data_IF_304240481180
#
_entry.id   IF_304240481180
#
_cell.length_a   1.000
_cell.length_b   1.000
_cell.length_c   1.000
_cell.angle_alpha   90.00
_cell.angle_beta   90.00
_cell.angle_gamma   90.00
#
_symmetry.space_group_name_H-M   'P 1'
#
loop_
_entity.id
_entity.type
_entity.pdbx_description
1 polymer ?
#
# COMPACT_ATOMS: atom_id res chain seq x y z
N UNK A 1 -17.56 16.22 0.50
CA UNK A 1 -15.87 15.75 -0.02
C UNK A 1 -15.26 15.92 1.21
N UNK A 2 -14.43 14.97 1.48
CA UNK A 2 -14.33 15.30 3.22
C UNK A 2 -12.57 14.86 2.71
N UNK A 3 -12.07 16.31 3.76
CA UNK A 3 -10.72 16.19 3.47
C UNK A 3 -9.79 15.10 4.41
N UNK A 4 -9.46 14.10 3.90
CA UNK A 4 -8.50 12.86 4.26
C UNK A 4 -7.47 13.02 4.89
N UNK A 5 -6.98 14.76 5.07
CA UNK A 5 -5.95 15.23 5.89
C UNK A 5 -6.57 16.30 6.90
N UNK A 6 -6.76 16.06 7.66
CA UNK A 6 -6.83 16.86 9.49
C UNK A 6 -5.87 16.52 10.49
N UNK A 7 -5.57 17.79 10.87
CA UNK A 7 -3.97 18.15 11.77
C UNK A 7 -2.86 17.12 11.41
N UNK A 8 -2.53 17.49 9.53
CA UNK A 8 -1.49 16.85 8.89
C UNK A 8 -1.71 14.85 9.33
N UNK A 9 -2.19 14.58 9.47
CA UNK A 9 -2.18 13.24 9.50
C UNK A 9 -3.40 12.24 8.46
N UNK A 10 -2.79 11.07 7.99
CA UNK A 10 -3.71 10.09 7.32
C UNK A 10 -4.55 9.87 7.67
N UNK A 11 -5.63 9.50 7.35
CA UNK A 11 -7.07 9.11 8.46
C UNK A 11 -7.79 8.15 7.17
N UNK A 12 -7.32 6.92 7.73
CA UNK A 12 -8.75 5.65 7.12
C UNK A 12 -10.11 6.62 7.03
N UNK A 13 -11.69 5.62 6.15
CA UNK A 13 -12.22 6.86 5.74
C UNK A 13 -13.75 6.53 7.10
N UNK A 14 -13.19 5.51 8.05
CA UNK A 14 -14.44 5.55 9.58
C UNK A 14 -12.87 5.66 10.25
N UNK A 15 -13.86 6.43 11.42
CA UNK A 15 -12.26 6.54 12.57
C UNK A 15 -11.83 5.50 13.69
N UNK A 16 -11.25 4.53 12.79
CA UNK A 16 -10.77 3.96 13.39
C UNK A 16 -9.73 4.04 13.17
N UNK A 17 -8.62 3.40 14.15
CA UNK A 17 -7.09 2.94 14.42
C UNK A 17 -6.56 2.63 13.41
N UNK A 18 -5.27 3.14 12.96
CA UNK A 18 -4.15 2.82 11.98
C UNK A 18 -3.61 1.74 12.96
N UNK A 19 -3.52 0.40 12.93
CA UNK A 19 -2.98 -0.84 13.50
C UNK A 19 -1.42 -0.91 12.98
N UNK A 20 -1.44 -0.91 11.53
CA UNK A 20 0.32 -1.31 11.26
C UNK A 20 0.60 -0.28 9.64
N UNK A 21 1.59 -0.17 9.51
CA UNK A 21 2.20 0.75 8.63
C UNK A 21 3.10 0.07 7.66
N UNK A 22 3.44 0.53 6.60
CA UNK A 22 4.91 -0.17 5.82
C UNK A 22 5.19 1.10 4.69
N UNK A 23 6.60 1.15 4.44
CA UNK A 23 6.85 2.58 3.48
C UNK A 23 7.20 1.17 2.46
N UNK A 24 6.99 1.67 1.31
CA UNK A 24 8.02 1.09 -0.19
C UNK A 24 9.11 1.50 0.22
N UNK A 25 9.49 -0.04 -0.57
CA UNK A 25 11.27 0.39 -0.68
C UNK A 25 11.68 1.65 -1.76
N UNK A 26 12.85 1.55 -1.46
CA UNK A 26 13.16 2.49 -1.92
C UNK A 26 13.61 2.35 -3.78
N UNK A 27 12.58 2.78 -4.62
CA UNK A 27 13.29 2.38 -6.17
C UNK A 27 14.30 3.38 -6.56
N UNK A 28 15.79 2.87 -6.50
CA UNK A 28 16.85 3.20 -7.10
C UNK A 28 16.77 4.06 -8.98
N UNK A 29 16.88 5.34 -8.43
CA UNK A 29 16.39 5.92 -9.98
C UNK A 29 17.89 6.27 -10.41
N UNK A 30 18.53 5.21 -11.02
CA UNK A 30 19.46 4.77 -11.85
C UNK A 30 18.49 5.83 -13.40
N UNK A 31 19.59 6.62 -13.15
CA UNK A 31 18.96 7.76 -14.92
C UNK A 31 19.59 6.72 -16.15
N UNK A 32 20.49 6.04 -15.63
CA UNK A 32 21.32 5.46 -17.21
C UNK A 32 20.80 4.34 -17.84
N UNK A 33 19.40 3.43 -17.82
CA UNK A 33 19.51 2.35 -18.43
C UNK A 33 17.65 2.92 -18.68
N UNK A 34 17.27 2.79 -20.44
CA UNK A 34 16.07 2.30 -20.58
C UNK A 34 15.91 1.52 -21.00
N UNK A 35 15.03 0.91 -19.76
CA UNK A 35 14.07 -0.13 -19.40
C UNK A 35 12.86 0.00 -18.81
N UNK A 36 11.52 0.54 -19.26
CA UNK A 36 10.64 0.33 -19.02
C UNK A 36 9.98 0.80 -17.43
N UNK A 37 9.60 1.88 -17.70
CA UNK A 37 8.93 2.76 -16.72
C UNK A 37 7.46 1.79 -16.07
N UNK A 38 8.64 1.09 -15.03
CA UNK A 38 7.20 0.64 -13.75
C UNK A 38 6.74 1.85 -13.17
N UNK A 39 5.48 2.27 -13.84
CA UNK A 39 4.64 3.00 -13.41
C UNK A 39 4.34 3.22 -11.88
N UNK A 40 5.37 3.80 -11.50
CA UNK A 40 5.23 4.36 -9.82
C UNK A 40 4.31 5.10 -9.37
N UNK A 41 3.48 4.26 -8.42
CA UNK A 41 2.23 4.54 -8.05
C UNK A 41 2.72 5.03 -6.51
N UNK A 42 2.90 6.44 -6.69
CA UNK A 42 3.63 7.65 -5.96
C UNK A 42 4.56 8.69 -6.80
N UNK A 43 4.74 8.54 -8.11
CA UNK A 43 5.83 9.25 -8.79
C UNK A 43 6.81 9.09 -8.74
N UNK A 44 8.22 9.99 -8.38
CA UNK A 44 9.38 9.38 -8.33
C UNK A 44 9.42 9.42 -6.54
N UNK A 45 8.92 9.22 -5.72
CA UNK A 45 8.74 9.56 -4.39
C UNK A 45 8.21 8.29 -4.38
N UNK A 46 7.94 8.41 -2.59
CA UNK A 46 7.86 6.91 -1.51
C UNK A 46 6.14 7.03 -1.50
N UNK A 47 5.67 5.65 -1.03
CA UNK A 47 4.18 5.46 -0.71
C UNK A 47 3.90 4.75 0.86
N UNK A 48 2.91 5.06 1.06
CA UNK A 48 2.91 4.21 2.55
C UNK A 48 1.77 3.48 2.51
N UNK A 49 1.93 1.91 2.92
CA UNK A 49 0.60 1.39 3.11
C UNK A 49 0.12 1.34 4.37
N UNK A 50 -0.60 1.54 4.68
CA UNK A 50 -1.58 1.32 6.21
C UNK A 50 -2.72 0.09 6.49
N UNK A 51 -2.91 -0.89 7.42
CA UNK A 51 -3.55 -1.22 7.93
C UNK A 51 -4.57 -0.71 8.86
N UNK A 52 -6.09 -1.34 9.39
CA UNK A 52 -6.52 -0.69 10.06
C UNK A 52 -7.60 -1.63 10.69
N UNK A 53 -8.42 -0.99 11.53
CA UNK A 53 -9.53 -1.91 12.14
C UNK A 53 -10.72 -1.88 11.54
N UNK A 54 -10.82 -1.13 10.15
CA UNK A 54 -11.74 -0.89 9.48
C UNK A 54 -11.61 -1.70 8.49
N UNK A 55 -10.91 -3.02 8.75
CA UNK A 55 -10.94 -4.01 7.89
C UNK A 55 -10.24 -3.59 6.36
N UNK A 56 -9.49 -2.40 6.12
CA UNK A 56 -9.02 -2.35 5.00
C UNK A 56 -7.14 -1.94 4.81
N UNK A 57 -6.84 -2.36 3.71
CA UNK A 57 -5.67 -1.19 3.62
C UNK A 57 -5.94 0.00 2.57
N UNK A 58 -4.94 0.72 2.92
CA UNK A 58 -5.08 1.84 2.16
C UNK A 58 -3.53 2.39 1.51
N UNK A 59 -3.26 2.32 0.61
CA UNK A 59 -1.84 3.01 -0.04
C UNK A 59 -1.89 4.28 -0.01
N UNK A 60 -0.82 5.42 0.25
CA UNK A 60 -0.96 7.06 0.56
C UNK A 60 0.23 7.27 -0.56
N UNK A 61 0.10 8.16 -1.39
CA UNK A 61 1.19 9.14 -2.01
C UNK A 61 1.93 9.89 -0.81
N UNK A 62 2.86 9.92 -0.63
CA UNK A 62 3.80 10.97 0.56
C UNK A 62 3.79 12.32 0.10
N UNK A 63 4.28 12.37 -1.44
CA UNK A 63 4.15 13.93 -1.85
C UNK A 63 3.07 14.60 -2.04
N UNK A 64 1.92 14.27 -2.12
CA UNK A 64 0.72 14.79 -2.63
C UNK A 64 -0.13 14.45 -0.98
N UNK A 65 0.18 13.66 -0.31
CA UNK A 65 -0.75 13.33 0.86
C UNK A 65 -1.84 12.92 0.73
N UNK A 66 -2.13 12.20 -0.57
CA UNK A 66 -3.60 11.89 -1.09
C UNK A 66 -3.56 10.12 -1.28
N UNK A 67 -4.79 9.93 -0.32
CA UNK A 67 -5.15 8.39 -1.17
C UNK A 67 -5.31 8.09 -2.40
N UNK A 68 -4.09 7.06 -2.55
CA UNK A 68 -4.41 6.25 -4.05
C UNK A 68 -4.91 4.99 -3.90
N UNK A 69 -4.97 4.02 -3.27
CA UNK A 69 -5.77 2.87 -3.15
C UNK A 69 -6.27 2.23 -2.14
N UNK A 70 -7.47 1.59 -1.82
CA UNK A 70 -8.01 1.18 -0.91
C UNK A 70 -8.61 -0.66 -1.46
N UNK A 71 -7.73 -1.24 -0.75
CA UNK A 71 -8.02 -2.77 -0.57
C UNK A 71 -8.89 -2.85 0.61
N UNK A 72 -10.01 -3.41 -0.50
CA UNK A 72 -11.10 -3.97 0.82
C UNK A 72 -11.10 -6.17 0.16
N UNK A 73 -11.72 -6.61 1.50
CA UNK A 73 -11.92 -7.70 1.65
C UNK A 73 -11.45 -8.70 2.72
N UNK A 74 -11.15 -8.43 3.57
CA UNK A 74 -10.60 -8.98 4.99
C UNK A 74 -11.65 -8.84 5.72
N UNK A 75 -12.16 -10.14 6.38
CA UNK A 75 -13.27 -9.82 6.86
C UNK A 75 -13.42 -9.49 8.63
N UNK A 76 -12.09 -9.30 9.26
CA UNK A 76 -11.76 -8.70 10.56
C UNK A 76 -10.36 -7.61 10.33
N UNK A 77 -9.82 -7.06 11.44
CA UNK A 77 -8.49 -5.65 11.81
C UNK A 77 -7.57 -6.28 10.93
N UNK A 78 -7.00 -5.59 10.00
CA UNK A 78 -5.96 -5.63 9.43
C UNK A 78 -4.87 -5.59 10.52
N UNK A 79 -3.98 -6.54 10.61
CA UNK A 79 -2.94 -6.51 11.94
C UNK A 79 -1.34 -6.32 11.42
N UNK A 80 -0.99 -6.53 10.22
CA UNK A 80 0.33 -6.47 9.44
C UNK A 80 0.09 -5.96 7.87
N UNK A 81 0.98 -5.23 7.41
CA UNK A 81 0.46 -4.65 5.65
C UNK A 81 2.57 -4.54 5.97
N UNK A 82 2.88 -5.37 4.28
CA UNK A 82 4.46 -5.26 3.73
C UNK A 82 4.65 -5.09 2.70
N UNK A 83 5.30 -4.71 1.70
CA UNK A 83 5.75 -4.41 0.38
C UNK A 83 6.21 -5.36 0.44
N UNK A 84 6.03 -6.15 -0.99
CA UNK A 84 6.86 -7.21 -1.11
C UNK A 84 7.69 -6.47 -2.45
N UNK A 85 8.84 -7.48 -1.85
CA UNK A 85 10.37 -6.81 -3.00
C UNK A 85 10.65 -7.75 -3.78
N UNK A 86 10.85 -7.12 -4.46
CA UNK A 86 11.85 -7.71 -5.83
C UNK A 86 12.96 -8.37 -5.99
N UNK A 87 13.57 -8.48 -4.72
CA UNK A 87 14.53 -9.92 -4.18
C UNK A 87 14.28 -10.94 -4.38
N UNK A 88 12.75 -11.08 -3.77
CA UNK A 88 11.88 -12.45 -4.52
C UNK A 88 12.33 -12.90 -5.32
N UNK A 89 12.91 -12.69 -6.19
CA UNK A 89 12.68 -13.01 -7.33
C UNK A 89 11.65 -13.80 -8.33
N UNK A 90 10.73 -12.88 -7.62
CA UNK A 90 8.99 -13.29 -8.45
C UNK A 90 8.76 -12.14 -9.24
N UNK A 91 8.90 -12.32 -10.88
CA UNK A 91 8.35 -11.55 -11.79
C UNK A 91 6.91 -10.56 -11.34
N UNK A 92 6.93 -9.54 -11.08
CA UNK A 92 6.47 -8.12 -10.29
C UNK A 92 5.97 -8.18 -8.97
N UNK A 93 7.46 -8.76 -8.29
CA UNK A 93 7.35 -8.65 -6.75
C UNK A 93 7.33 -7.67 -5.93
N UNK A 94 7.78 -6.15 -7.12
CA UNK A 94 8.03 -5.10 -6.91
C UNK A 94 7.04 -4.08 -6.42
N UNK A 95 5.61 -4.82 -6.73
CA UNK A 95 4.29 -4.32 -6.87
C UNK A 95 3.43 -5.16 -6.25
N UNK A 96 3.80 -5.66 -5.16
CA UNK A 96 2.65 -6.91 -4.60
C UNK A 96 2.18 -5.97 -2.63
N UNK A 97 1.41 -5.77 -2.11
CA UNK A 97 1.31 -6.31 -0.89
C UNK A 97 0.98 -7.64 0.11
N UNK A 98 1.41 -7.62 1.25
CA UNK A 98 1.04 -9.04 1.82
C UNK A 98 0.18 -7.74 2.83
N UNK A 99 -0.27 -8.81 3.34
CA UNK A 99 -1.31 -8.18 4.96
C UNK A 99 -1.84 -9.60 5.48
N UNK A 100 -1.60 -9.58 6.61
CA UNK A 100 -2.49 -10.35 8.30
C UNK A 100 -3.31 -9.75 8.66
N UNK A 101 -4.34 -10.61 8.92
CA UNK A 101 -5.95 -10.10 9.77
C UNK A 101 -6.09 -11.28 10.69
N UNK A 102 -7.12 -10.51 11.66
CA UNK A 102 -8.09 -11.37 12.57
C UNK A 102 -8.68 -12.04 11.80
N UNK A 103 -9.04 -12.46 10.56
CA UNK A 103 -9.87 -13.29 9.82
C UNK A 103 -9.36 -14.43 9.76
N UNK A 104 -7.83 -14.88 9.92
CA UNK A 104 -7.27 -15.92 9.97
C UNK A 104 -6.42 -16.07 8.57
N UNK A 105 -6.82 -15.09 7.60
CA UNK A 105 -6.17 -15.24 6.35
C UNK A 105 -5.13 -13.94 6.19
N UNK A 106 -3.96 -14.57 5.04
CA UNK A 106 -3.67 -14.02 4.09
C UNK A 106 -3.70 -13.25 3.44
N UNK A 107 -3.47 -11.90 2.95
CA UNK A 107 -3.95 -11.85 1.47
C UNK A 107 -2.57 -10.97 0.53
N UNK A 108 -2.62 -11.77 -1.03
CA UNK A 108 -1.47 -10.60 -1.26
C UNK A 108 -2.42 -9.79 -2.79
N UNK A 109 -2.06 -8.74 -2.88
CA UNK A 109 -2.61 -7.57 -3.78
C UNK A 109 -1.53 -7.04 -4.66
N UNK A 110 -2.13 -6.87 -5.75
CA UNK A 110 -1.71 -6.50 -6.55
C UNK A 110 -1.56 -4.87 -6.78
N UNK A 111 -0.93 -3.92 -6.69
CA UNK A 111 -1.16 -2.90 -6.86
C UNK A 111 -1.18 -1.75 -7.71
N UNK A 112 -0.59 -2.38 -8.57
CA UNK A 112 -1.16 -1.68 -10.35
C UNK A 112 -2.66 -1.94 -10.20
N UNK A 113 -3.58 -2.96 -10.52
CA UNK A 113 -4.97 -3.51 -10.23
C UNK A 113 -5.53 -3.44 -9.20
N UNK A 114 -5.19 -2.77 -8.27
CA UNK A 114 -6.05 -2.40 -7.19
C UNK A 114 -6.67 -3.51 -6.12
N UNK A 115 -6.37 -4.90 -6.46
CA UNK A 115 -7.02 -6.12 -6.33
C UNK A 115 -6.17 -7.03 -5.43
N UNK A 116 -7.08 -7.92 -5.14
CA UNK A 116 -6.53 -9.17 -4.68
C UNK A 116 -6.25 -10.46 -5.42
N UNK A 117 -4.81 -10.86 -5.48
CA UNK A 117 -4.19 -11.84 -6.47
C UNK A 117 -4.78 -13.07 -5.59
N UNK A 118 -4.71 -13.39 -4.44
CA UNK A 118 -5.03 -14.86 -3.64
C UNK A 118 -5.10 -14.57 -1.94
#
# INVERSE_FOLDING_TARGET
>A
MTKQFVYGMLKHQNHYIVWCIDISPLQSNNKNNKSNSIGVIGGNGYTICSGSHDKTIVIWDIETAKRIITFEGHENVVRSVKYGSNELGINGGANTILSGSYDGSVRLWDIRSGKQIQ
#
